data_IF_637202684463
#
_entry.id   IF_637202684463
#
_cell.length_a   1.000
_cell.length_b   1.000
_cell.length_c   1.000
_cell.angle_alpha   90.00
_cell.angle_beta   90.00
_cell.angle_gamma   90.00
#
_symmetry.space_group_name_H-M   'P 1'
#
loop_
_entity.id
_entity.type
_entity.pdbx_description
1 polymer ?
#
# COMPACT_ATOMS: atom_id res chain seq x y z
N UNK A 1 8.18 13.87 5.39
CA UNK A 1 7.64 12.61 5.75
C UNK A 1 8.54 11.02 5.86
N UNK A 2 8.05 10.99 7.47
CA UNK A 2 8.55 9.59 7.83
C UNK A 2 7.65 8.45 7.66
N UNK A 3 8.33 7.36 7.56
CA UNK A 3 7.86 6.04 7.61
C UNK A 3 8.06 5.53 8.86
N UNK A 4 7.06 4.89 9.24
CA UNK A 4 7.07 4.49 10.88
C UNK A 4 5.87 3.46 11.19
N UNK A 5 5.90 2.12 12.00
CA UNK A 5 5.29 1.40 11.91
C UNK A 5 4.63 1.57 13.32
N UNK A 6 3.05 1.72 13.52
CA UNK A 6 2.41 2.42 14.73
C UNK A 6 1.45 1.53 14.80
N UNK A 7 0.91 0.44 13.84
CA UNK A 7 -0.36 -0.07 14.29
C UNK A 7 -1.01 0.14 16.01
N UNK A 8 -2.24 0.69 15.82
CA UNK A 8 -3.03 0.35 17.23
C UNK A 8 -4.53 0.49 17.07
N UNK A 9 -5.01 -0.39 18.26
CA UNK A 9 -6.34 -0.45 17.73
C UNK A 9 -7.12 1.03 18.35
N UNK A 10 -7.94 1.06 18.00
CA UNK A 10 -8.74 2.41 17.73
C UNK A 10 -9.68 2.82 16.07
N UNK A 11 -10.23 3.97 16.11
CA UNK A 11 -10.84 4.64 15.15
C UNK A 11 -10.06 5.29 13.95
N UNK A 12 -8.71 5.18 14.46
CA UNK A 12 -8.09 5.97 12.81
C UNK A 12 -7.44 5.09 12.93
N UNK A 13 -6.56 5.34 11.55
CA UNK A 13 -5.71 4.88 10.72
C UNK A 13 -4.53 5.10 10.74
N UNK A 14 -3.62 3.80 11.00
CA UNK A 14 -2.62 4.18 11.94
C UNK A 14 -1.44 3.47 10.61
N UNK A 15 -0.18 4.14 10.63
CA UNK A 15 0.68 3.25 9.64
C UNK A 15 1.27 1.61 10.21
N UNK A 16 1.29 1.07 9.28
CA UNK A 16 1.23 -0.47 9.34
C UNK A 16 -0.06 -0.75 9.42
N UNK A 17 -1.36 -0.33 9.17
CA UNK A 17 -2.43 -1.17 8.28
C UNK A 17 -2.92 -0.89 7.12
N UNK A 18 -3.27 -1.98 6.52
CA UNK A 18 -3.67 -2.14 5.13
C UNK A 18 -5.47 -1.95 5.51
N UNK A 19 -5.69 -0.70 4.41
CA UNK A 19 -6.99 -0.09 4.12
C UNK A 19 -7.59 0.02 2.78
N UNK A 20 -8.43 0.15 2.57
CA UNK A 20 -8.94 0.07 1.57
C UNK A 20 -9.54 1.41 0.88
N UNK A 21 -9.33 2.00 -0.25
CA UNK A 21 -9.57 3.26 -0.30
C UNK A 21 -9.27 3.46 -2.05
N UNK A 22 -10.26 4.46 -2.67
CA UNK A 22 -10.51 4.73 -4.19
C UNK A 22 -8.85 5.35 -4.07
N UNK A 23 -8.13 4.55 -5.54
CA UNK A 23 -6.76 5.37 -5.74
C UNK A 23 -7.25 5.68 -7.72
N UNK A 24 -6.29 6.92 -7.76
CA UNK A 24 -6.72 7.42 -9.25
C UNK A 24 -5.48 6.49 -10.31
N UNK A 25 -5.47 6.29 -10.74
CA UNK A 25 -4.80 5.78 -12.11
C UNK A 25 -3.35 6.84 -12.01
N UNK A 26 -2.24 6.12 -12.09
CA UNK A 26 -0.94 7.01 -12.49
C UNK A 26 -1.51 7.68 -13.64
N UNK A 27 -1.96 7.10 -14.63
CA UNK A 27 -1.81 7.74 -15.96
C UNK A 27 -2.73 8.60 -16.29
N UNK A 28 -4.40 8.37 -15.36
CA UNK A 28 -5.30 9.23 -15.76
C UNK A 28 -6.23 9.52 -14.66
N UNK A 29 -6.07 10.55 -13.64
CA UNK A 29 -6.14 10.83 -12.74
C UNK A 29 -7.63 11.31 -12.58
N UNK A 30 -8.58 11.13 -13.19
CA UNK A 30 -10.05 11.58 -13.29
C UNK A 30 -10.16 10.20 -12.99
N UNK A 31 -9.70 9.05 -13.03
CA UNK A 31 -10.69 7.59 -13.11
C UNK A 31 -9.67 6.79 -12.15
N UNK A 32 -10.22 5.81 -11.57
CA UNK A 32 -9.32 4.95 -10.41
C UNK A 32 -10.13 3.64 -9.69
N UNK A 33 -9.45 3.37 -8.71
CA UNK A 33 -10.07 2.00 -8.49
C UNK A 33 -10.49 1.54 -6.73
N UNK A 34 -10.80 1.30 -6.19
CA UNK A 34 -10.96 1.27 -4.91
C UNK A 34 -9.26 -0.25 -4.99
N UNK A 35 -8.98 0.48 -4.04
CA UNK A 35 -7.98 -1.13 -3.91
C UNK A 35 -7.12 -0.87 -2.75
N UNK A 36 -6.55 -2.05 -2.18
CA UNK A 36 -6.23 -1.85 -1.06
C UNK A 36 -4.69 -0.99 -0.81
N UNK A 37 -4.44 -0.50 0.08
CA UNK A 37 -3.32 0.31 0.47
C UNK A 37 -2.71 -0.03 1.54
N UNK A 38 -1.57 0.12 1.56
CA UNK A 38 -0.92 0.01 2.91
C UNK A 38 0.12 1.49 3.48
N UNK A 39 -0.34 2.00 4.50
CA UNK A 39 -0.01 3.18 5.33
C UNK A 39 1.21 2.48 5.78
N UNK A 40 2.15 4.01 5.38
CA UNK A 40 3.60 3.80 6.40
C UNK A 40 3.95 4.79 6.57
N UNK A 41 3.11 5.75 6.57
CA UNK A 41 3.67 7.20 7.45
C UNK A 41 2.55 8.36 7.03
N UNK A 42 2.68 9.52 7.69
CA UNK A 42 1.65 10.35 7.79
C UNK A 42 2.48 11.63 7.18
N UNK A 43 1.84 12.26 6.57
CA UNK A 43 2.29 14.33 5.96
C UNK A 43 1.20 15.11 6.86
N UNK A 44 1.11 15.67 7.66
CA UNK A 44 0.71 16.46 8.35
C UNK A 44 -1.02 15.90 8.50
N UNK A 45 -2.15 16.08 7.37
CA UNK A 45 -2.86 15.79 7.33
C UNK A 45 -3.52 14.27 6.86
N UNK A 46 -2.53 13.94 5.91
CA UNK A 46 -2.87 13.09 4.89
C UNK A 46 -1.69 11.93 5.38
N UNK A 47 -2.73 10.78 5.13
CA UNK A 47 -1.92 9.59 5.02
C UNK A 47 -0.85 9.12 3.93
N UNK A 48 0.07 8.10 4.40
CA UNK A 48 1.01 8.68 3.15
C UNK A 48 0.72 6.99 2.93
N UNK A 49 0.47 6.25 1.78
CA UNK A 49 0.43 4.91 1.35
C UNK A 49 0.76 4.14 -0.22
N UNK A 50 1.09 2.80 0.12
CA UNK A 50 1.79 2.33 -0.82
C UNK A 50 0.59 1.27 -1.54
N UNK A 51 0.25 1.49 -2.59
CA UNK A 51 -1.01 0.40 -3.60
C UNK A 51 -0.54 -0.95 -3.51
N UNK A 52 -1.30 -2.12 -3.11
CA UNK A 52 -1.17 -3.08 -3.50
C UNK A 52 -2.36 -3.84 -4.44
N UNK A 53 -1.57 -4.83 -5.08
CA UNK A 53 -2.89 -5.71 -6.03
C UNK A 53 -2.15 -7.26 -5.57
N UNK A 54 -3.34 -8.00 -6.55
CA UNK A 54 -3.17 -9.88 -6.11
C UNK A 54 -2.50 -10.12 -7.57
N UNK A 55 -2.19 -9.44 -8.41
CA UNK A 55 -1.80 -9.78 -9.33
C UNK A 55 -0.11 -10.25 -9.71
N UNK A 56 -0.03 -11.42 -9.95
CA UNK A 56 1.65 -11.52 -10.02
C UNK A 56 2.18 -10.85 -11.34
N UNK A 57 2.60 -9.62 -10.81
CA UNK A 57 3.77 -9.15 -12.06
C UNK A 57 4.88 -10.00 -12.03
N UNK A 58 5.06 -10.80 -11.45
CA UNK A 58 6.71 -11.82 -11.87
C UNK A 58 6.54 -11.93 -14.13
N UNK A 59 5.54 -12.52 -14.40
CA UNK A 59 5.46 -12.61 -16.06
C UNK A 59 5.11 -11.62 -16.77
N UNK A 60 4.85 -10.33 -16.17
CA UNK A 60 5.46 -8.90 -17.30
C UNK A 60 6.33 -8.23 -16.38
N UNK A 61 7.99 -8.72 -15.57
CA UNK A 61 8.98 -8.05 -14.72
C UNK A 61 9.60 -7.30 -15.89
N UNK A 62 9.59 -7.60 -17.44
CA UNK A 62 9.80 -7.08 -17.95
C UNK A 62 9.51 -5.08 -18.55
N UNK A 63 8.28 -5.93 -18.70
CA UNK A 63 7.38 -4.77 -19.45
C UNK A 63 6.90 -3.39 -18.09
N UNK A 64 6.77 -4.19 -17.24
CA UNK A 64 6.73 -3.41 -15.13
C UNK A 64 8.11 -2.58 -15.44
N UNK A 65 9.37 -3.25 -15.38
CA UNK A 65 10.43 -2.36 -15.45
C UNK A 65 10.59 -1.47 -16.47
N UNK A 66 10.08 -1.58 -17.61
CA UNK A 66 9.90 -0.57 -18.76
C UNK A 66 9.36 0.85 -18.64
N UNK A 67 8.16 0.69 -17.63
CA UNK A 67 6.99 1.16 -17.05
C UNK A 67 7.41 2.27 -15.79
N UNK A 68 8.50 1.70 -15.13
CA UNK A 68 8.65 2.57 -14.41
C UNK A 68 8.39 2.02 -12.89
N UNK A 69 7.27 0.66 -12.86
CA UNK A 69 7.04 0.43 -11.72
C UNK A 69 8.06 -0.76 -11.29
N UNK A 70 7.73 -0.34 -9.70
CA UNK A 70 8.31 -1.72 -8.88
C UNK A 70 7.62 -2.17 -7.94
N UNK A 71 7.79 -3.25 -7.91
CA UNK A 71 6.80 -4.44 -6.77
C UNK A 71 7.52 -5.35 -6.31
N UNK A 72 6.71 -5.53 -4.59
CA UNK A 72 7.75 -6.11 -4.02
C UNK A 72 6.31 -7.24 -3.39
N UNK A 73 6.93 -8.50 -3.22
CA UNK A 73 5.59 -9.42 -2.44
C UNK A 73 5.49 -9.48 -0.74
N UNK A 74 4.71 -9.70 -0.34
CA UNK A 74 4.57 -9.38 1.36
C UNK A 74 3.27 -10.37 1.31
N UNK A 75 3.05 -11.43 1.01
CA UNK A 75 2.58 -12.68 1.34
C UNK A 75 1.35 -12.59 1.67
N UNK A 76 0.15 -12.93 2.20
CA UNK A 76 -0.94 -13.14 2.19
C UNK A 76 -1.43 -12.56 3.81
N UNK A 77 -3.07 -11.52 3.76
CA UNK A 77 -3.63 -11.09 4.93
C UNK A 77 -5.07 -10.65 4.80
N UNK A 78 -5.52 -10.41 6.08
CA UNK A 78 -6.68 -9.98 5.94
C UNK A 78 -7.39 -9.31 5.12
N UNK A 79 -6.78 -8.29 4.57
CA UNK A 79 -7.16 -7.27 3.50
C UNK A 79 -7.47 -7.74 2.38
N UNK A 80 -7.29 -9.16 1.79
CA UNK A 80 -8.17 -9.88 0.58
C UNK A 80 -8.97 -11.02 1.67
N UNK A 81 -10.22 -10.61 1.38
CA UNK A 81 -11.38 -11.97 1.75
C UNK A 81 -10.75 -13.25 1.25
N UNK A 82 -10.02 -13.29 0.03
CA UNK A 82 -9.77 -14.72 -0.52
C UNK A 82 -8.33 -14.60 -0.13
N UNK A 83 -7.28 -14.65 0.75
CA UNK A 83 -6.28 -14.56 1.04
C UNK A 83 -5.37 -14.84 -0.21
N UNK A 84 -5.42 -14.33 -1.11
CA UNK A 84 -4.66 -14.31 -2.69
C UNK A 84 -3.44 -13.20 -1.85
N UNK A 85 -1.82 -14.04 -3.11
CA UNK A 85 -0.57 -13.52 -2.66
C UNK A 85 -0.89 -11.61 -3.46
N UNK A 86 -0.16 -11.05 -2.47
CA UNK A 86 -0.12 -9.60 -2.51
C UNK A 86 0.97 -9.37 -2.86
N UNK A 87 1.21 -7.62 -3.66
CA UNK A 87 2.02 -7.32 -3.98
C UNK A 87 2.03 -5.80 -3.58
N UNK A 88 3.40 -5.02 -3.03
CA UNK A 88 3.41 -4.13 -2.93
C UNK A 88 4.31 -3.01 -4.03
N UNK A 89 3.62 -1.61 -4.17
CA UNK A 89 4.00 -0.76 -5.33
C UNK A 89 5.65 0.03 -4.43
N UNK A 90 6.59 -0.26 -4.62
CA UNK A 90 7.78 0.14 -3.26
C UNK A 90 7.83 1.55 -4.51
N UNK A 91 7.46 1.93 -5.61
CA UNK A 91 8.17 3.40 -6.52
C UNK A 91 7.21 4.20 -6.39
N UNK A 92 6.18 4.14 -5.96
CA UNK A 92 5.01 5.57 -6.10
C UNK A 92 4.23 5.57 -4.38
N UNK A 93 4.93 6.67 -3.64
CA UNK A 93 3.93 7.10 -2.20
C UNK A 93 2.84 8.14 -3.23
N UNK A 94 1.74 7.42 -2.58
CA UNK A 94 0.43 8.13 -2.97
C UNK A 94 0.34 8.92 -1.46
N UNK A 95 -0.93 9.99 -1.61
CA UNK A 95 -1.19 10.60 -0.19
C UNK A 95 -2.88 10.38 -0.45
N UNK A 96 -3.41 10.03 0.88
CA UNK A 96 -4.68 9.48 1.06
C UNK A 96 -5.40 10.60 2.14
N UNK A 97 -6.79 11.18 1.85
CA UNK A 97 -7.19 11.57 2.74
C UNK A 97 -7.83 10.65 3.77
N UNK A 98 -7.60 11.15 5.18
CA UNK A 98 -8.02 9.94 6.08
C UNK A 98 -9.34 9.54 6.41
N UNK A 99 -10.47 10.71 5.91
CA UNK A 99 -11.64 10.68 5.60
C UNK A 99 -12.36 9.48 4.53
N UNK A 100 -11.43 9.64 3.50
CA UNK A 100 -11.78 8.75 2.32
C UNK A 100 -11.26 7.16 2.55
N UNK A 101 -10.95 6.80 3.82
CA UNK A 101 -10.24 5.40 3.68
C UNK A 101 -11.54 4.84 4.53
N UNK A 102 -11.67 3.68 3.59
CA UNK A 102 -12.57 2.25 4.24
C UNK A 102 -11.64 1.72 5.30
N UNK A 103 -11.75 1.64 6.01
CA UNK A 103 -10.74 0.57 7.42
C UNK A 103 -10.96 -0.77 7.69
N UNK A 104 -10.28 -1.57 7.12
CA UNK A 104 -10.34 -3.11 7.21
C UNK A 104 -9.87 -3.70 8.44
N UNK A 105 -8.69 -2.83 9.10
CA UNK A 105 -8.56 -2.81 10.09
C UNK A 105 -6.81 -3.98 10.48
N UNK A 106 -6.63 -4.71 9.20
CA UNK A 106 -5.58 -5.56 8.86
C UNK A 106 -4.55 -4.94 8.92
N UNK A 107 -3.61 -5.33 9.92
CA UNK A 107 -1.91 -5.52 10.27
C UNK A 107 -0.66 -5.96 9.41
N UNK A 108 -0.16 -5.17 8.77
CA UNK A 108 0.97 -6.23 7.99
C UNK A 108 2.09 -6.36 9.07
N UNK A 109 2.65 -7.79 9.05
CA UNK A 109 3.68 -8.09 10.27
C UNK A 109 4.66 -6.29 10.14
N UNK A 110 5.32 -6.76 11.34
CA UNK A 110 6.19 -5.42 11.24
C UNK A 110 7.77 -6.16 10.35
N UNK A 111 8.26 -7.50 10.24
CA UNK A 111 8.87 -7.88 9.55
C UNK A 111 9.08 -7.44 8.05
N UNK A 112 8.11 -7.76 7.25
CA UNK A 112 7.34 -7.55 6.49
C UNK A 112 7.19 -5.99 6.26
N UNK A 113 6.64 -5.55 7.16
CA UNK A 113 6.93 -3.91 7.03
C UNK A 113 8.35 -3.32 7.13
N UNK A 114 9.03 -3.36 7.63
CA UNK A 114 10.52 -2.92 7.41
C UNK A 114 11.42 -3.43 6.41
N UNK A 115 11.45 -4.96 5.94
CA UNK A 115 11.42 -4.70 4.34
C UNK A 115 10.45 -3.83 3.01
N UNK A 116 9.88 -3.63 3.52
CA UNK A 116 9.09 -2.48 2.69
C UNK A 116 9.36 -1.41 2.56
N UNK A 117 9.60 -0.79 4.00
CA UNK A 117 9.93 0.18 4.24
C UNK A 117 11.68 0.49 3.69
N UNK A 118 12.62 -0.68 4.17
CA UNK A 118 14.13 -0.50 3.34
C UNK A 118 13.93 -0.73 1.70
N UNK A 119 13.34 -1.19 1.17
CA UNK A 119 13.22 -0.91 -0.33
C UNK A 119 12.56 0.22 -1.00
N UNK A 120 11.26 1.19 0.07
CA UNK A 120 11.40 2.55 -0.83
C UNK A 120 12.51 3.43 0.02
N UNK A 121 13.07 3.11 0.63
CA UNK A 121 14.43 4.30 1.20
C UNK A 121 15.27 4.26 0.18
N UNK A 122 15.29 2.78 -0.20
CA UNK A 122 16.89 2.51 -1.08
C UNK A 122 17.06 3.56 -2.39
#
# INVERSE_FOLDING_TARGET
PRITYSPAPGKETDPGEVVWTWVPYEEDHREGKDRPVLIIGRDHEWLLGLLLTSKDHDRDAVQEARSGRRWMDIGTGEWDPQRRPSEVRINRIIRIDPDDVRRIGAVLDRDIFDDVAAAVRA
#
